data_IF_299813033981
#
_entry.id   IF_299813033981
#
_cell.length_a   1.000
_cell.length_b   1.000
_cell.length_c   1.000
_cell.angle_alpha   90.00
_cell.angle_beta   90.00
_cell.angle_gamma   90.00
#
_symmetry.space_group_name_H-M   'P 1'
#
loop_
_entity.id
_entity.type
_entity.pdbx_description
1 polymer ?
#
# COMPACT_ATOMS: atom_id res chain seq x y z
N UNK A 1 56.67 13.57 66.42
CA UNK A 1 55.45 12.55 67.62
C UNK A 1 54.36 11.96 67.44
N UNK A 2 54.37 10.57 67.62
CA UNK A 2 53.08 9.85 68.05
C UNK A 2 52.34 9.99 66.41
N UNK A 3 52.60 8.58 65.88
CA UNK A 3 51.63 7.33 66.34
C UNK A 3 49.90 7.42 66.16
N UNK A 4 49.40 7.42 65.13
CA UNK A 4 48.19 6.82 65.33
C UNK A 4 47.70 5.81 64.19
N UNK A 5 48.25 4.61 63.68
CA UNK A 5 47.31 3.62 62.91
C UNK A 5 45.51 3.62 63.58
N UNK A 6 44.88 3.66 62.25
CA UNK A 6 43.82 3.24 62.35
C UNK A 6 43.13 2.48 61.42
N UNK A 7 43.40 1.51 61.46
CA UNK A 7 42.83 0.12 60.30
C UNK A 7 41.10 0.16 60.22
N UNK A 8 40.52 0.50 59.33
CA UNK A 8 39.58 0.59 58.88
C UNK A 8 39.45 -0.58 57.91
N UNK A 9 38.63 -1.64 58.54
CA UNK A 9 38.12 -2.51 57.58
C UNK A 9 37.20 -2.55 56.81
N UNK A 10 37.99 -3.32 55.51
CA UNK A 10 37.02 -3.78 54.19
C UNK A 10 35.91 -4.46 54.63
N UNK A 11 34.83 -3.20 54.61
CA UNK A 11 33.47 -4.07 54.67
C UNK A 11 33.37 -4.55 52.79
N UNK A 12 33.36 -5.60 52.48
CA UNK A 12 33.06 -6.10 51.05
C UNK A 12 31.59 -6.86 51.31
N UNK A 13 31.00 -5.65 50.71
CA UNK A 13 29.58 -5.89 50.82
C UNK A 13 29.24 -6.80 49.27
N UNK A 14 29.10 -7.98 49.36
CA UNK A 14 29.03 -8.69 48.11
C UNK A 14 27.12 -8.65 47.81
N UNK A 15 26.70 -7.71 47.33
CA UNK A 15 25.21 -8.33 46.86
C UNK A 15 25.45 -9.19 45.96
N UNK A 16 25.07 -9.89 45.89
CA UNK A 16 24.23 -11.00 45.23
C UNK A 16 23.03 -10.52 44.79
N UNK A 17 22.85 -9.82 43.61
CA UNK A 17 22.01 -9.09 43.38
C UNK A 17 21.86 -10.15 41.96
N UNK A 18 20.79 -10.88 42.54
CA UNK A 18 19.85 -11.96 41.82
C UNK A 18 18.81 -11.31 40.45
N UNK A 19 19.72 -10.74 39.08
CA UNK A 19 19.07 -10.56 38.40
C UNK A 19 18.14 -11.48 37.54
N UNK A 20 17.18 -11.56 38.03
CA UNK A 20 16.05 -11.87 37.06
C UNK A 20 16.11 -11.58 36.03
N UNK A 21 16.70 -12.35 35.31
CA UNK A 21 16.35 -12.20 33.59
C UNK A 21 14.95 -12.24 33.35
N UNK A 22 14.33 -11.28 33.27
CA UNK A 22 13.00 -11.08 32.66
C UNK A 22 13.13 -11.67 31.03
N UNK A 23 12.81 -12.59 30.99
CA UNK A 23 12.37 -12.83 29.19
C UNK A 23 11.25 -12.24 29.04
N UNK A 24 11.67 -10.97 28.16
CA UNK A 24 10.99 -9.83 27.32
C UNK A 24 10.49 -11.49 26.43
N UNK A 25 9.72 -12.26 26.28
CA UNK A 25 9.40 -12.93 25.34
C UNK A 25 7.75 -12.12 24.99
N UNK A 26 8.28 -11.10 24.57
CA UNK A 26 6.86 -10.60 23.53
C UNK A 26 7.71 -10.26 22.23
N UNK A 27 7.55 -11.89 21.54
CA UNK A 27 7.48 -11.87 20.36
C UNK A 27 5.89 -11.44 19.72
N UNK A 28 5.84 -10.38 19.81
CA UNK A 28 4.26 -9.79 18.87
C UNK A 28 5.12 -10.49 17.51
N UNK A 29 3.92 -11.89 17.54
CA UNK A 29 3.53 -12.43 16.09
C UNK A 29 2.92 -11.33 15.40
N UNK A 30 3.44 -10.29 14.90
CA UNK A 30 2.37 -9.37 13.76
C UNK A 30 1.98 -10.65 12.81
N UNK A 31 0.20 -11.10 13.40
CA UNK A 31 -0.16 -11.74 12.16
C UNK A 31 -0.48 -10.45 10.87
N UNK A 32 0.71 -11.02 10.19
CA UNK A 32 0.28 -10.34 8.93
C UNK A 32 -1.26 -10.70 7.83
N UNK A 33 -1.28 -10.17 8.27
CA UNK A 33 -2.80 -10.52 7.28
C UNK A 33 -3.06 -11.05 6.04
N UNK A 34 -3.42 -11.78 5.35
CA UNK A 34 -3.37 -12.21 3.65
C UNK A 34 -3.29 -11.34 3.12
N UNK A 35 -2.50 -11.20 2.37
CA UNK A 35 -3.00 -9.68 1.09
C UNK A 35 -3.64 -10.80 0.52
N UNK A 36 -4.90 -10.31 -0.26
CA UNK A 36 -6.10 -10.62 -1.50
C UNK A 36 -5.93 -9.80 -2.45
N UNK A 37 -5.17 -10.65 -3.60
CA UNK A 37 -5.49 -9.55 -5.01
C UNK A 37 -6.56 -9.81 -5.79
N UNK A 38 -7.46 -9.01 -6.19
CA UNK A 38 -8.56 -9.40 -7.10
C UNK A 38 -7.77 -8.97 -8.32
N UNK A 39 -7.91 -9.47 -9.13
CA UNK A 39 -7.55 -9.36 -10.76
C UNK A 39 -8.78 -8.79 -11.79
N UNK A 40 -8.40 -7.79 -12.63
CA UNK A 40 -9.88 -7.70 -13.29
C UNK A 40 -9.26 -7.97 -14.55
N UNK A 41 -10.17 -7.63 -15.42
CA UNK A 41 -10.35 -7.91 -17.35
C UNK A 41 -9.18 -6.90 -17.69
N UNK A 42 -9.06 -6.78 -18.86
CA UNK A 42 -8.41 -5.70 -19.81
C UNK A 42 -9.61 -5.06 -20.39
N UNK A 43 -9.44 -3.79 -20.68
CA UNK A 43 -9.99 -3.24 -21.36
C UNK A 43 -9.53 -2.33 -22.63
N UNK A 44 -10.20 -1.63 -23.47
CA UNK A 44 -9.85 -0.27 -24.09
C UNK A 44 -10.77 0.66 -24.15
N UNK A 45 -10.28 1.99 -24.11
CA UNK A 45 -10.90 3.29 -23.38
C UNK A 45 -10.84 4.14 -24.96
N UNK A 46 -11.04 4.75 -25.95
CA UNK A 46 -10.82 6.36 -26.49
C UNK A 46 -9.25 6.16 -27.36
N UNK A 47 -8.43 4.74 -27.40
CA UNK A 47 -7.12 4.37 -28.47
C UNK A 47 -6.35 3.98 -26.62
N UNK A 48 -6.90 3.78 -25.46
CA UNK A 48 -6.19 3.85 -24.51
C UNK A 48 -6.64 2.51 -23.90
N UNK A 49 -5.38 1.20 -23.88
CA UNK A 49 -5.73 -0.11 -23.46
C UNK A 49 -5.09 0.15 -22.16
N UNK A 50 -6.10 -0.37 -21.18
CA UNK A 50 -5.50 -0.93 -20.15
C UNK A 50 -5.52 -2.45 -19.89
N UNK A 51 -4.64 -2.29 -18.96
CA UNK A 51 -3.97 -3.74 -18.92
C UNK A 51 -3.48 -4.07 -17.43
N UNK A 52 -3.10 -5.34 -16.66
CA UNK A 52 -3.11 -5.72 -15.29
C UNK A 52 -3.76 -5.19 -14.61
N UNK A 53 -5.27 -4.34 -14.00
CA UNK A 53 -5.82 -4.22 -14.03
C UNK A 53 -6.18 -5.13 -12.31
N UNK A 54 -5.53 -4.50 -11.03
CA UNK A 54 -5.77 -5.36 -9.81
C UNK A 54 -6.04 -4.12 -8.81
N UNK A 55 -6.47 -5.28 -8.05
CA UNK A 55 -6.94 -4.60 -6.46
C UNK A 55 -6.18 -5.52 -5.57
N UNK A 56 -5.23 -4.83 -5.13
CA UNK A 56 -4.59 -5.34 -3.75
C UNK A 56 -4.91 -4.89 -2.30
N UNK A 57 -5.83 -5.79 -1.24
CA UNK A 57 -5.72 -5.44 -0.26
C UNK A 57 -5.36 -6.20 1.26
N UNK A 58 -4.78 -5.17 2.05
CA UNK A 58 -3.97 -6.06 3.29
C UNK A 58 -4.71 -4.70 4.49
N UNK A 59 -5.07 -4.89 5.63
CA UNK A 59 -5.12 -4.18 6.65
C UNK A 59 -5.84 -2.92 6.49
N UNK A 60 -6.63 -3.37 5.58
CA UNK A 60 -8.20 -2.93 5.90
C UNK A 60 -8.22 -1.48 4.54
N UNK A 61 -7.21 -1.43 3.87
CA UNK A 61 -6.81 -0.86 2.74
C UNK A 61 -6.49 -1.45 1.41
N UNK A 62 -7.33 -0.50 0.56
CA UNK A 62 -7.50 -1.23 -0.74
C UNK A 62 -6.36 -0.66 -1.74
N UNK A 63 -5.63 -0.78 -2.93
CA UNK A 63 -4.97 -0.07 -3.76
C UNK A 63 -4.93 -0.44 -5.10
N UNK A 64 -5.98 0.38 -5.81
CA UNK A 64 -6.09 -0.24 -7.38
C UNK A 64 -4.69 -0.13 -8.02
N UNK A 65 -4.49 -0.68 -9.37
CA UNK A 65 -3.37 -0.62 -10.15
C UNK A 65 -3.53 -0.57 -11.25
N UNK A 66 -3.30 0.18 -12.38
CA UNK A 66 -3.24 -0.49 -13.95
C UNK A 66 -2.08 -0.12 -14.85
N UNK A 67 -1.77 -0.68 -15.85
CA UNK A 67 -1.25 -0.25 -17.14
C UNK A 67 -2.37 0.78 -18.33
N UNK A 68 -1.44 1.94 -18.25
CA UNK A 68 -2.80 2.62 -19.05
C UNK A 68 -1.52 2.98 -20.34
N UNK A 69 -1.82 2.56 -21.76
CA UNK A 69 -1.07 2.04 -23.35
C UNK A 69 -1.98 3.31 -23.88
N UNK A 70 -1.40 4.28 -24.65
CA UNK A 70 -2.07 4.74 -25.49
C UNK A 70 -1.31 4.20 -27.12
N UNK A 71 -2.59 3.67 -27.26
CA UNK A 71 -2.60 2.61 -28.94
C UNK A 71 -2.92 3.19 -29.86
N UNK A 72 -3.19 4.80 -29.74
CA UNK A 72 -3.26 5.59 -31.06
C UNK A 72 -1.79 6.37 -31.28
N UNK A 73 -2.21 6.44 -33.18
CA UNK A 73 -0.61 7.42 -33.44
C UNK A 73 -0.27 9.07 -32.97
N UNK A 74 -1.19 9.63 -31.79
CA UNK A 74 -0.88 10.96 -31.38
C UNK A 74 -0.96 10.77 -29.98
N UNK A 75 0.00 11.48 -29.18
CA UNK A 75 -0.15 12.15 -28.24
C UNK A 75 -1.58 12.62 -27.24
N UNK A 76 -1.79 11.78 -26.15
CA UNK A 76 -3.18 12.39 -25.96
C UNK A 76 -2.86 12.90 -24.30
N UNK A 77 -3.31 13.79 -23.99
CA UNK A 77 -2.97 14.93 -22.89
C UNK A 77 -4.32 14.32 -21.90
N UNK A 78 -4.10 13.90 -20.62
CA UNK A 78 -4.72 13.06 -19.78
C UNK A 78 -4.81 13.73 -18.41
N UNK A 79 -5.52 14.14 -17.88
CA UNK A 79 -5.74 14.50 -16.52
C UNK A 79 -5.84 13.24 -15.66
N UNK A 80 -6.91 12.38 -15.83
CA UNK A 80 -7.13 11.73 -14.97
C UNK A 80 -8.11 10.45 -15.20
N UNK A 81 -8.13 9.18 -15.01
CA UNK A 81 -9.45 8.41 -15.47
C UNK A 81 -9.76 7.77 -14.19
N UNK A 82 -11.46 8.54 -14.13
CA UNK A 82 -12.49 7.29 -13.23
C UNK A 82 -12.65 6.31 -13.00
N UNK A 83 -12.84 5.75 -11.72
CA UNK A 83 -12.50 4.21 -12.10
C UNK A 83 -13.96 3.85 -11.37
N UNK A 84 -14.57 3.11 -11.88
CA UNK A 84 -15.86 2.41 -11.21
C UNK A 84 -15.90 0.93 -11.17
N UNK A 85 -16.16 0.81 -10.17
CA UNK A 85 -15.74 -0.39 -9.17
C UNK A 85 -16.77 -1.31 -9.59
N UNK A 86 -17.81 -2.33 -10.11
CA UNK A 86 -18.64 -3.03 -9.50
C UNK A 86 -18.72 -4.14 -8.95
N UNK A 87 -19.96 -4.82 -8.25
CA UNK A 87 -20.24 -6.10 -7.77
C UNK A 87 -20.90 -6.70 -8.92
N UNK A 88 -20.95 -8.38 -8.97
CA UNK A 88 -21.25 -9.39 -9.73
C UNK A 88 -22.72 -9.41 -10.27
N UNK A 89 -23.86 -8.08 -9.81
CA UNK A 89 -24.48 -7.45 -10.10
C UNK A 89 -24.67 -6.29 -10.76
N UNK A 90 -23.75 -6.39 -11.39
CA UNK A 90 -23.44 -4.54 -11.87
C UNK A 90 -23.89 -3.07 -11.09
N UNK A 91 -23.94 -3.76 -9.71
CA UNK A 91 -23.86 -2.46 -8.74
C UNK A 91 -22.49 -1.64 -8.30
N UNK A 92 -22.54 -0.56 -8.73
CA UNK A 92 -21.42 0.15 -8.29
C UNK A 92 -20.78 0.09 -6.47
N UNK A 93 -19.91 -0.04 -6.62
CA UNK A 93 -19.13 -0.64 -5.13
C UNK A 93 -18.28 0.93 -5.07
N UNK A 94 -17.69 1.55 -5.68
CA UNK A 94 -16.87 2.76 -5.27
C UNK A 94 -16.19 3.24 -6.75
N UNK A 95 -16.53 4.70 -6.77
CA UNK A 95 -15.62 5.11 -7.65
C UNK A 95 -13.96 5.56 -7.13
N UNK A 96 -12.75 5.28 -7.94
CA UNK A 96 -11.58 5.74 -7.87
C UNK A 96 -11.13 6.72 -8.74
N UNK A 97 -10.15 7.45 -8.33
CA UNK A 97 -9.25 8.29 -9.76
C UNK A 97 -8.03 8.05 -10.05
N UNK A 98 -7.77 7.50 -10.95
CA UNK A 98 -5.99 7.40 -11.16
C UNK A 98 -5.48 8.34 -11.87
N UNK A 99 -4.48 9.09 -11.49
CA UNK A 99 -4.06 10.74 -11.95
C UNK A 99 -3.19 10.64 -12.88
N UNK A 100 -2.95 10.73 -14.22
CA UNK A 100 -2.12 10.93 -14.93
C UNK A 100 -1.19 12.13 -15.35
N UNK A 101 -1.55 12.76 -15.71
CA UNK A 101 -1.45 14.42 -15.37
C UNK A 101 -0.74 14.68 -16.42
N UNK A 102 -1.02 14.70 -17.40
CA UNK A 102 0.17 15.20 -18.52
C UNK A 102 -0.48 14.07 -19.55
N UNK A 103 0.18 14.10 -20.76
CA UNK A 103 0.38 13.47 -21.76
C UNK A 103 1.24 12.48 -21.98
N UNK A 104 0.01 11.03 -22.28
CA UNK A 104 1.19 9.68 -22.37
C UNK A 104 1.61 9.88 -24.63
N UNK A 105 2.79 9.51 -24.57
CA UNK A 105 3.14 9.65 -25.92
C UNK A 105 2.06 8.14 -26.77
N UNK A 106 2.29 8.19 -28.19
CA UNK A 106 2.08 7.10 -28.92
C UNK A 106 2.81 5.94 -28.71
N UNK A 107 1.95 5.14 -28.33
CA UNK A 107 2.40 3.71 -27.55
C UNK A 107 3.07 3.79 -26.11
N UNK A 108 3.31 5.17 -25.84
CA UNK A 108 3.76 4.77 -24.11
C UNK A 108 3.12 4.44 -23.35
N UNK A 109 3.21 3.89 -22.15
CA UNK A 109 2.72 2.90 -20.64
C UNK A 109 2.78 3.91 -20.33
N UNK A 110 1.91 4.51 -19.37
CA UNK A 110 1.85 5.01 -17.54
C UNK A 110 1.33 4.11 -16.57
N UNK A 111 1.44 3.45 -15.86
CA UNK A 111 0.41 3.43 -14.80
C UNK A 111 0.03 4.09 -13.66
N UNK A 112 -1.50 3.75 -13.39
CA UNK A 112 -2.11 4.23 -12.46
C UNK A 112 -2.37 3.79 -10.93
N UNK A 113 -2.40 4.59 -10.00
CA UNK A 113 -2.50 3.85 -8.63
C UNK A 113 -3.48 4.44 -8.18
N UNK A 114 -4.28 4.19 -7.96
CA UNK A 114 -5.39 4.47 -6.47
C UNK A 114 -5.63 4.11 -5.22
N UNK A 115 -5.70 4.74 -4.25
CA UNK A 115 -5.62 4.50 -2.98
C UNK A 115 -7.44 4.41 -2.55
N UNK A 116 -7.54 3.82 -1.76
CA UNK A 116 -9.15 3.65 -1.00
C UNK A 116 -8.80 3.05 0.43
N UNK A 117 -9.34 4.17 1.67
CA UNK A 117 -9.05 3.73 2.75
C UNK A 117 -9.89 2.60 3.35
N UNK A 118 -10.55 2.00 2.75
CA UNK A 118 -11.60 0.94 3.29
C UNK A 118 -11.35 -0.09 2.24
N UNK A 119 -11.41 -1.59 2.56
CA UNK A 119 -11.23 -2.85 2.05
C UNK A 119 -12.32 -2.64 0.94
N UNK A 120 -11.91 -3.10 -0.72
CA UNK A 120 -12.67 -3.07 -1.70
C UNK A 120 -12.70 -4.49 -1.88
N UNK A 121 -13.79 -4.84 -1.62
CA UNK A 121 -14.54 -6.80 -1.18
C UNK A 121 -15.11 -6.92 -3.00
N UNK A 122 -15.70 -8.25 -3.36
CA UNK A 122 -16.57 -8.49 -4.27
C UNK A 122 -16.69 -7.51 -5.52
N UNK A 123 -15.34 -6.99 -5.81
CA UNK A 123 -15.48 -6.18 -7.00
C UNK A 123 -14.96 -7.66 -8.36
N UNK A 124 -15.77 -7.48 -9.37
CA UNK A 124 -16.05 -8.45 -10.09
C UNK A 124 -15.43 -7.62 -11.52
N UNK A 125 -16.47 -6.38 -11.79
CA UNK A 125 -15.82 -5.62 -12.75
C UNK A 125 -15.34 -4.08 -13.09
N UNK A 126 -14.94 -3.50 -13.58
CA UNK A 126 -14.55 -2.30 -13.55
C UNK A 126 -14.80 -1.63 -14.99
N UNK A 127 -15.60 -0.19 -14.73
CA UNK A 127 -15.86 0.74 -16.01
C UNK A 127 -14.27 1.95 -15.85
N UNK A 128 -14.24 2.42 -17.18
CA UNK A 128 -13.46 3.40 -17.25
C UNK A 128 -14.26 4.36 -17.89
N UNK A 129 -13.83 6.09 -17.49
CA UNK A 129 -13.95 7.26 -18.30
C UNK A 129 -12.81 8.27 -17.83
N UNK A 130 -12.52 8.54 -19.04
CA UNK A 130 -11.21 9.18 -19.37
C UNK A 130 -11.47 10.89 -19.14
N UNK A 131 -10.97 11.45 -18.24
CA UNK A 131 -11.07 12.65 -18.34
C UNK A 131 -9.50 13.48 -18.71
N UNK A 132 -9.87 14.37 -20.04
CA UNK A 132 -8.88 15.02 -20.75
C UNK A 132 -8.35 16.63 -20.20
N UNK A 133 -7.05 16.69 -20.16
CA UNK A 133 -6.89 18.27 -20.08
C UNK A 133 -7.17 18.76 -21.10
N UNK A 134 -8.41 20.13 -20.66
CA UNK A 134 -8.59 21.38 -21.24
C UNK A 134 -7.71 22.52 -21.79
#
# INVERSE_FOLDING_TARGET
MKRRILLLSLLLIIVTGCAKKEKIDKKETIKEQPVVVTKLENKSVNNLEIKNANIKTSDGISVFTADVTNKSKEDIDIDSIKITLKDKNNKELTVLTGYIGGTIKSNETKQIVSNSDFTLKNVKTVEYEIERIN
#
